data_IF_751749888322
#
_entry.id   IF_751749888322
#
_cell.length_a   1.000
_cell.length_b   1.000
_cell.length_c   1.000
_cell.angle_alpha   90.00
_cell.angle_beta   90.00
_cell.angle_gamma   90.00
#
_symmetry.space_group_name_H-M   'P 1'
#
loop_
_entity.id
_entity.type
_entity.pdbx_description
1 polymer ?
#
# COMPACT_ATOMS: atom_id res chain seq x y z
N UNK A 1 -12.68 -9.10 25.55
CA UNK A 1 -10.99 -8.47 24.91
C UNK A 1 -11.17 -7.57 23.49
N UNK A 2 -10.67 -6.81 23.84
CA UNK A 2 -10.75 -5.52 22.83
C UNK A 2 -9.52 -6.07 21.49
N UNK A 3 -9.95 -6.57 20.82
CA UNK A 3 -9.28 -7.15 18.93
C UNK A 3 -8.69 -5.77 18.81
N UNK A 4 -7.38 -5.90 18.19
CA UNK A 4 -6.48 -4.53 17.79
C UNK A 4 -6.89 -4.36 16.62
N UNK A 5 -7.22 -2.46 16.32
CA UNK A 5 -7.77 -2.37 15.63
C UNK A 5 -6.94 -2.52 14.26
N UNK A 6 -7.59 -2.49 13.11
CA UNK A 6 -7.51 -3.00 11.41
C UNK A 6 -7.40 -1.30 10.84
N UNK A 7 -5.76 -1.65 10.13
CA UNK A 7 -5.42 0.08 9.65
C UNK A 7 -6.41 -0.60 7.55
N UNK A 8 -7.10 0.57 7.25
CA UNK A 8 -7.25 0.19 6.20
C UNK A 8 -6.41 1.22 5.19
N UNK A 9 -5.69 0.55 4.29
CA UNK A 9 -4.70 0.82 3.33
C UNK A 9 -6.08 1.39 1.81
N UNK A 10 -5.78 2.84 1.15
CA UNK A 10 -6.45 2.64 0.14
C UNK A 10 -5.42 3.28 -1.01
N UNK A 11 -5.28 2.30 -1.87
CA UNK A 11 -4.89 2.50 -3.16
C UNK A 11 -5.26 2.80 -4.39
N UNK A 12 -5.21 4.94 -4.33
CA UNK A 12 -6.38 5.50 -5.21
C UNK A 12 -6.23 5.46 -6.45
N UNK A 13 -5.35 5.02 -7.09
CA UNK A 13 -5.05 5.41 -8.33
C UNK A 13 -3.93 4.08 -9.44
N UNK A 14 -3.43 3.90 -8.50
CA UNK A 14 -2.56 2.96 -9.24
C UNK A 14 -1.66 3.70 -10.73
N UNK A 15 -0.71 2.16 -11.42
CA UNK A 15 -0.10 2.76 -12.58
C UNK A 15 -1.01 2.16 -13.84
N UNK A 16 -1.78 1.33 -13.45
CA UNK A 16 -2.46 0.29 -14.75
C UNK A 16 -3.94 1.20 -15.30
N UNK A 17 -4.97 1.09 -14.09
CA UNK A 17 -6.12 1.47 -14.12
C UNK A 17 -6.24 3.04 -14.83
N UNK A 18 -7.32 2.88 -15.86
CA UNK A 18 -7.78 3.87 -16.90
C UNK A 18 -8.92 4.74 -16.76
N UNK A 19 -9.30 5.57 -16.93
CA UNK A 19 -10.62 6.50 -16.74
C UNK A 19 -11.53 5.62 -17.75
N UNK A 20 -11.51 5.28 -18.71
CA UNK A 20 -12.49 4.41 -19.98
C UNK A 20 -12.28 2.81 -19.08
N UNK A 21 -12.13 2.82 -17.94
CA UNK A 21 -11.86 1.41 -17.32
C UNK A 21 -12.92 1.54 -16.41
N UNK A 22 -12.33 2.34 -15.54
CA UNK A 22 -13.44 2.89 -14.59
C UNK A 22 -13.54 4.41 -14.67
N UNK A 23 -15.11 4.94 -14.61
CA UNK A 23 -15.06 6.27 -14.46
C UNK A 23 -14.75 7.35 -13.11
N UNK A 24 -14.81 6.32 -12.70
CA UNK A 24 -14.13 6.88 -11.06
C UNK A 24 -13.00 7.01 -10.34
N UNK A 25 -12.00 6.72 -11.52
CA UNK A 25 -10.65 6.56 -11.04
C UNK A 25 -9.91 8.03 -11.06
N UNK A 26 -9.14 8.40 -9.77
CA UNK A 26 -9.14 9.95 -9.39
C UNK A 26 -7.64 10.08 -10.02
N UNK A 27 -7.59 10.97 -11.04
CA UNK A 27 -6.32 10.87 -12.25
C UNK A 27 -5.15 12.02 -11.56
N UNK A 28 -5.43 13.35 -11.46
CA UNK A 28 -5.24 14.33 -11.04
C UNK A 28 -5.57 14.87 -9.60
N UNK A 29 -3.97 15.45 -9.47
CA UNK A 29 -4.24 15.63 -8.23
C UNK A 29 -5.34 16.23 -7.39
N UNK A 30 -6.46 16.97 -7.89
CA UNK A 30 -7.59 17.83 -7.45
C UNK A 30 -8.31 16.16 -6.80
N UNK A 31 -8.28 15.64 -8.17
CA UNK A 31 -9.30 14.56 -7.99
C UNK A 31 -8.84 13.44 -7.09
N UNK A 32 -7.18 13.06 -6.86
CA UNK A 32 -6.41 12.37 -5.75
C UNK A 32 -7.00 13.14 -4.53
N UNK A 33 -7.09 14.42 -4.61
CA UNK A 33 -7.56 14.51 -3.28
C UNK A 33 -8.65 14.59 -2.36
N UNK A 34 -9.85 14.63 -3.09
CA UNK A 34 -11.27 14.46 -2.89
C UNK A 34 -11.62 13.50 -2.86
N UNK A 35 -10.79 12.55 -3.54
CA UNK A 35 -11.14 10.54 -3.89
C UNK A 35 -10.58 10.15 -2.48
N UNK A 36 -9.38 10.79 -1.80
CA UNK A 36 -8.63 10.41 -0.47
C UNK A 36 -9.48 10.84 0.48
N UNK A 37 -10.19 12.00 0.54
CA UNK A 37 -11.05 12.53 1.86
C UNK A 37 -11.57 11.43 2.11
N UNK A 38 -12.81 11.21 0.46
CA UNK A 38 -14.18 10.43 1.12
C UNK A 38 -13.56 9.21 1.65
N UNK A 39 -12.79 8.36 1.19
CA UNK A 39 -11.85 7.44 1.44
C UNK A 39 -11.35 7.41 3.37
N UNK A 40 -10.97 8.34 3.27
CA UNK A 40 -10.50 8.81 4.67
C UNK A 40 -11.84 8.72 5.39
N UNK A 41 -12.75 9.63 5.41
CA UNK A 41 -14.52 9.62 6.31
C UNK A 41 -14.77 8.24 6.00
N UNK A 42 -14.52 7.56 5.29
CA UNK A 42 -15.25 6.36 5.17
C UNK A 42 -14.44 4.85 5.63
N UNK A 43 -13.48 5.08 6.86
CA UNK A 43 -12.67 4.60 7.30
C UNK A 43 -10.95 4.30 7.01
N UNK A 44 -10.69 5.10 5.82
CA UNK A 44 -8.94 4.49 5.72
C UNK A 44 -7.78 5.39 6.46
N UNK A 45 -6.93 5.19 7.26
CA UNK A 45 -6.12 5.33 7.64
C UNK A 45 -4.69 5.55 7.24
N UNK A 46 -4.34 5.12 6.07
CA UNK A 46 -3.36 5.28 5.08
C UNK A 46 -3.86 5.00 4.07
N UNK A 47 -3.23 5.89 2.84
CA UNK A 47 -3.07 6.34 1.91
C UNK A 47 -1.91 5.78 0.80
N UNK A 48 -1.95 4.99 -0.26
CA UNK A 48 -1.37 4.34 -0.99
C UNK A 48 -0.94 5.03 -2.52
N UNK A 49 -0.30 6.31 -2.69
CA UNK A 49 0.04 7.11 -3.79
C UNK A 49 0.73 6.54 -4.85
N UNK A 50 -0.09 6.78 -5.99
CA UNK A 50 0.97 6.74 -7.26
C UNK A 50 0.44 8.47 -7.94
N UNK A 51 1.26 8.78 -9.03
CA UNK A 51 0.93 10.07 -9.30
C UNK A 51 0.87 9.58 -10.83
N UNK A 52 -0.07 10.31 -11.89
CA UNK A 52 -0.22 10.28 -13.38
C UNK A 52 -0.33 11.56 -14.02
N UNK A 53 0.29 11.45 -15.25
CA UNK A 53 0.67 12.64 -16.08
C UNK A 53 -0.83 13.41 -16.47
N UNK A 54 -1.15 14.29 -16.95
CA UNK A 54 -2.75 14.17 -17.36
C UNK A 54 -3.50 13.62 -18.97
N UNK A 55 -2.45 12.96 -19.46
CA UNK A 55 -2.45 12.05 -20.65
C UNK A 55 -2.95 10.21 -19.70
N UNK A 56 -3.05 10.60 -18.36
CA UNK A 56 -3.36 9.05 -17.52
C UNK A 56 -2.18 8.23 -17.80
N UNK A 57 -1.03 8.34 -17.91
CA UNK A 57 0.34 7.82 -18.23
C UNK A 57 0.87 7.62 -16.43
N UNK A 58 1.69 6.71 -16.38
CA UNK A 58 2.25 6.77 -15.00
C UNK A 58 3.22 7.63 -14.73
N UNK A 59 3.12 8.48 -14.01
CA UNK A 59 4.76 9.55 -13.38
C UNK A 59 5.01 9.27 -12.19
N UNK A 60 6.31 9.69 -12.27
CA UNK A 60 7.40 10.38 -11.11
C UNK A 60 7.69 11.28 -10.88
N UNK A 61 6.70 12.03 -11.32
CA UNK A 61 7.05 14.17 -11.42
C UNK A 61 6.81 13.85 -9.74
N UNK A 62 7.87 14.53 -8.83
CA UNK A 62 7.85 14.71 -7.52
C UNK A 62 7.11 16.30 -7.07
N UNK A 63 6.70 17.28 -8.14
CA UNK A 63 5.57 17.71 -8.00
C UNK A 63 4.61 17.58 -7.76
N UNK A 64 4.10 17.00 -8.42
CA UNK A 64 2.51 16.29 -8.42
C UNK A 64 2.15 15.12 -7.33
N UNK A 65 3.54 14.87 -6.22
CA UNK A 65 3.79 13.92 -5.19
C UNK A 65 2.65 15.33 -4.18
N UNK A 66 4.08 15.94 -4.48
CA UNK A 66 3.74 17.13 -3.20
C UNK A 66 2.47 18.00 -2.90
N UNK A 67 1.88 18.31 -4.44
CA UNK A 67 -0.01 18.72 -4.61
C UNK A 67 -0.59 17.65 -3.84
N UNK A 68 -0.33 16.40 -3.69
CA UNK A 68 -1.14 15.30 -3.43
C UNK A 68 -0.99 15.45 -1.82
N UNK A 69 0.16 15.20 -1.25
CA UNK A 69 0.32 15.30 0.28
C UNK A 69 0.22 16.34 0.48
N UNK A 70 0.32 17.75 0.43
CA UNK A 70 -0.48 18.81 1.36
C UNK A 70 -1.94 19.03 0.80
N UNK A 71 -2.48 18.90 0.09
CA UNK A 71 -3.98 18.44 0.08
C UNK A 71 -4.03 17.47 0.51
N UNK A 72 -3.99 16.24 0.98
CA UNK A 72 -4.01 15.13 1.73
C UNK A 72 -4.00 15.33 3.14
N UNK A 73 -2.74 16.26 3.99
CA UNK A 73 -2.82 16.49 5.06
C UNK A 73 -3.56 17.74 5.80
N UNK A 74 -4.08 18.70 4.78
CA UNK A 74 -4.99 19.93 4.74
C UNK A 74 -5.98 18.87 4.71
N UNK A 75 -6.84 18.00 4.48
CA UNK A 75 -8.00 17.58 4.34
C UNK A 75 -8.18 16.76 5.23
N UNK A 76 -7.28 15.19 5.17
CA UNK A 76 -7.26 13.85 5.89
C UNK A 76 -6.27 14.53 7.51
N UNK A 77 -6.70 14.95 8.34
CA UNK A 77 -6.05 15.37 9.63
C UNK A 77 -5.28 13.33 9.86
N UNK A 78 -4.51 13.74 10.04
CA UNK A 78 -3.49 11.91 10.94
C UNK A 78 -3.30 11.07 9.95
N UNK A 79 -4.13 11.41 8.23
CA UNK A 79 -3.97 9.84 7.61
C UNK A 79 -2.41 9.64 7.32
N UNK A 80 -1.88 9.06 7.05
CA UNK A 80 -0.91 8.47 7.20
C UNK A 80 -0.23 8.27 5.36
N UNK A 81 0.60 8.85 4.70
CA UNK A 81 0.72 9.26 3.36
C UNK A 81 1.81 8.24 2.92
N UNK A 82 1.32 7.47 2.33
CA UNK A 82 2.60 6.51 1.88
C UNK A 82 2.73 6.66 0.31
N UNK A 83 4.33 6.94 0.13
CA UNK A 83 4.44 7.28 -1.59
C UNK A 83 5.00 5.94 -2.75
N UNK A 84 4.31 5.79 -3.38
CA UNK A 84 4.52 4.50 -4.12
C UNK A 84 6.04 5.08 -4.86
N UNK A 85 6.78 3.80 -4.63
CA UNK A 85 8.32 3.79 -5.47
C UNK A 85 8.08 2.86 -6.56
N UNK A 86 6.83 2.34 -7.23
CA UNK A 86 7.09 0.94 -8.13
C UNK A 86 7.13 1.69 -9.11
N UNK A 87 7.79 0.48 -10.08
CA UNK A 87 8.16 0.62 -11.45
C UNK A 87 7.29 0.56 -12.90
N UNK A 88 6.42 0.07 -12.48
CA UNK A 88 5.21 0.23 -13.38
C UNK A 88 4.85 1.39 -14.99
N UNK A 89 5.95 1.11 -16.01
CA UNK A 89 5.47 2.12 -17.06
C UNK A 89 6.48 3.65 -16.64
N UNK A 90 7.82 3.44 -15.92
CA UNK A 90 8.28 4.90 -14.85
C UNK A 90 9.62 4.21 -15.08
N UNK A 91 10.29 5.00 -15.30
CA UNK A 91 11.88 4.78 -15.54
C UNK A 91 12.55 4.79 -13.86
N UNK A 92 13.86 3.85 -14.02
CA UNK A 92 14.34 3.23 -12.96
C UNK A 92 14.97 4.05 -11.85
N UNK A 93 15.34 5.09 -12.68
CA UNK A 93 16.40 6.32 -11.96
C UNK A 93 15.45 7.56 -11.55
N UNK A 94 14.15 7.64 -12.01
CA UNK A 94 13.33 8.54 -11.33
C UNK A 94 12.19 8.05 -10.12
N UNK A 95 12.60 6.51 -9.68
CA UNK A 95 11.92 5.80 -8.93
C UNK A 95 12.63 6.33 -7.43
N UNK A 96 12.02 6.90 -6.64
CA UNK A 96 12.50 7.66 -5.55
C UNK A 96 12.68 9.20 -5.39
N UNK A 97 12.53 9.64 -7.02
CA UNK A 97 12.91 11.24 -6.74
C UNK A 97 11.76 12.21 -5.85
N UNK A 98 10.90 11.50 -5.49
CA UNK A 98 9.68 12.29 -4.30
C UNK A 98 10.16 11.99 -3.12
N UNK A 99 10.81 11.52 -2.66
CA UNK A 99 11.30 11.01 -1.51
C UNK A 99 11.95 12.25 -0.35
N UNK A 100 12.45 13.01 -1.10
CA UNK A 100 12.58 14.15 -0.84
C UNK A 100 11.77 14.92 0.37
N UNK A 101 10.74 14.78 -0.24
CA UNK A 101 9.58 15.55 0.55
C UNK A 101 9.19 14.95 1.91
N UNK A 102 9.46 13.76 2.04
CA UNK A 102 9.30 13.08 3.24
C UNK A 102 7.92 12.38 3.91
N UNK A 103 7.43 11.65 2.96
CA UNK A 103 5.82 10.99 3.52
C UNK A 103 6.40 10.38 4.59
N UNK A 104 5.25 10.00 5.50
CA UNK A 104 5.34 9.10 6.35
C UNK A 104 5.80 7.79 5.95
N UNK A 105 5.42 7.31 4.82
CA UNK A 105 6.06 6.02 4.34
C UNK A 105 6.47 5.89 2.66
N UNK A 106 6.81 4.90 2.49
CA UNK A 106 6.84 4.43 0.82
C UNK A 106 6.85 3.53 0.68
N UNK A 107 6.80 2.63 -0.57
CA UNK A 107 6.48 1.25 -0.66
C UNK A 107 8.12 0.89 -1.03
N UNK A 108 8.44 -0.33 -0.65
CA UNK A 108 9.78 -1.14 -1.44
C UNK A 108 9.55 -2.34 -1.69
N UNK A 109 9.59 -2.47 -2.88
CA UNK A 109 9.99 -3.87 -3.39
C UNK A 109 11.26 -4.53 -2.86
N UNK A 110 11.49 -5.69 -2.36
CA UNK A 110 12.85 -5.84 -2.06
C UNK A 110 13.18 -7.15 -3.00
N UNK A 111 12.79 -7.54 -3.96
CA UNK A 111 13.12 -8.28 -5.24
C UNK A 111 12.47 -8.01 -6.68
N UNK A 112 12.52 -8.70 -7.48
CA UNK A 112 12.09 -8.88 -8.88
C UNK A 112 11.29 -9.95 -9.06
N UNK A 113 10.21 -9.83 -9.62
CA UNK A 113 9.21 -11.14 -9.96
C UNK A 113 8.57 -10.96 -11.30
N UNK A 114 7.89 -11.43 -11.87
CA UNK A 114 7.34 -11.90 -13.14
C UNK A 114 6.02 -11.07 -12.74
N UNK A 115 5.59 -9.56 -13.82
CA UNK A 115 4.36 -9.17 -13.79
C UNK A 115 3.68 -9.53 -15.13
N UNK A 116 2.34 -9.68 -15.74
CA UNK A 116 1.73 -9.70 -16.64
C UNK A 116 1.85 -9.06 -18.33
N UNK A 117 3.05 -8.07 -17.95
CA UNK A 117 3.66 -7.70 -19.03
C UNK A 117 5.23 -7.62 -18.62
N UNK A 118 6.36 -8.46 -18.86
CA UNK A 118 7.36 -7.91 -18.62
C UNK A 118 8.27 -8.59 -16.94
N UNK A 119 8.97 -8.04 -16.57
CA UNK A 119 9.86 -7.98 -15.45
C UNK A 119 9.35 -6.84 -14.59
N UNK A 120 9.32 -6.93 -13.36
CA UNK A 120 9.00 -5.99 -12.04
C UNK A 120 10.21 -6.30 -11.52
N UNK A 121 11.57 -5.44 -11.98
CA UNK A 121 12.64 -4.96 -11.88
C UNK A 121 12.98 -4.32 -10.76
N UNK A 122 13.81 -4.97 -9.51
CA UNK A 122 14.23 -4.26 -8.25
C UNK A 122 15.33 -4.86 -8.32
N UNK A 123 16.44 -4.34 -9.27
CA UNK A 123 18.26 -4.84 -9.06
C UNK A 123 18.36 -4.20 -7.07
N UNK A 124 18.75 -5.13 -6.91
CA UNK A 124 19.38 -5.32 -5.16
C UNK A 124 20.23 -4.07 -4.78
N UNK A 125 21.12 -3.49 -5.54
CA UNK A 125 22.21 -1.87 -5.42
C UNK A 125 20.50 -1.15 -5.32
N UNK A 126 19.55 -1.14 -6.19
CA UNK A 126 18.82 0.07 -6.56
C UNK A 126 17.90 -0.33 -5.44
N UNK A 127 17.39 -1.38 -4.64
CA UNK A 127 16.84 -1.53 -3.74
C UNK A 127 17.40 -1.01 -2.36
N UNK A 128 18.60 -1.00 -2.30
CA UNK A 128 19.39 -0.48 -0.74
C UNK A 128 19.86 0.69 -0.82
N UNK A 129 19.80 1.44 -2.31
CA UNK A 129 19.46 2.61 -2.25
C UNK A 129 18.80 3.33 -1.94
N UNK A 130 17.10 2.59 -2.56
CA UNK A 130 15.48 3.31 -2.20
C UNK A 130 16.01 3.46 -0.47
N UNK A 131 15.74 1.91 -0.11
CA UNK A 131 15.82 2.07 1.65
C UNK A 131 16.76 3.06 2.38
N UNK A 132 18.42 3.64 1.57
CA UNK A 132 19.45 4.32 3.03
C UNK A 132 18.73 5.80 2.37
N UNK A 133 18.01 6.18 1.22
CA UNK A 133 16.72 7.72 1.06
C UNK A 133 15.91 7.90 1.84
N UNK A 134 14.72 6.62 2.30
CA UNK A 134 14.42 6.46 2.92
C UNK A 134 14.55 6.46 4.54
N UNK A 135 15.38 5.93 5.10
CA UNK A 135 16.44 6.36 6.24
C UNK A 135 16.75 7.45 6.36
N UNK A 136 17.62 8.26 5.57
CA UNK A 136 18.43 9.53 5.65
C UNK A 136 16.52 10.29 5.85
N UNK A 137 15.65 10.23 5.25
CA UNK A 137 14.78 11.50 5.03
C UNK A 137 13.56 10.47 6.48
N UNK A 138 13.91 9.92 7.35
CA UNK A 138 12.98 9.13 8.40
C UNK A 138 12.00 8.47 7.79
N UNK A 139 11.73 8.11 6.51
CA UNK A 139 10.31 7.66 5.89
C UNK A 139 10.39 5.96 6.22
N UNK A 140 9.28 5.76 6.94
CA UNK A 140 8.80 4.17 6.71
C UNK A 140 8.90 3.45 5.77
N UNK A 141 9.29 2.30 5.76
CA UNK A 141 9.24 1.44 4.02
C UNK A 141 7.85 0.70 4.72
N UNK A 142 7.01 0.34 3.54
CA UNK A 142 6.10 -0.89 3.55
C UNK A 142 6.69 -1.32 2.92
N UNK A 143 7.13 -3.00 3.21
CA UNK A 143 7.51 -3.54 2.22
C UNK A 143 6.75 -4.91 1.24
N UNK A 144 6.84 -4.59 -0.07
CA UNK A 144 5.77 -4.63 -1.08
C UNK A 144 6.51 -6.70 -1.31
N UNK A 145 6.23 -7.02 -0.53
CA UNK A 145 6.25 -8.54 -1.08
C UNK A 145 5.16 -9.53 -1.84
N UNK A 146 6.11 -9.33 -3.07
CA UNK A 146 5.31 -10.40 -4.09
C UNK A 146 5.74 -12.21 -4.03
N UNK A 147 6.85 -12.41 -3.63
CA UNK A 147 7.75 -13.57 -3.16
C UNK A 147 7.81 -13.81 -2.14
N UNK A 148 8.24 -15.23 -1.61
CA UNK A 148 8.98 -15.56 -0.35
C UNK A 148 10.37 -15.00 -0.19
N UNK A 149 11.18 -15.04 -1.05
CA UNK A 149 12.54 -14.45 -1.28
C UNK A 149 12.48 -13.20 -0.92
N UNK A 150 11.73 -11.77 -0.75
CA UNK A 150 11.64 -10.74 -0.84
C UNK A 150 11.00 -10.26 0.98
N UNK A 151 10.53 -11.54 1.22
CA UNK A 151 10.55 -11.39 2.84
C UNK A 151 11.48 -11.28 3.86
N UNK A 152 13.02 -12.64 3.39
CA UNK A 152 13.79 -12.70 3.71
C UNK A 152 14.78 -11.89 3.13
N UNK A 153 14.82 -10.96 2.43
CA UNK A 153 15.07 -9.80 2.13
C UNK A 153 15.40 -8.70 2.60
N UNK A 154 14.05 -8.60 3.17
CA UNK A 154 13.18 -7.35 3.79
C UNK A 154 14.48 -7.82 5.30
N UNK A 155 13.92 -9.02 5.78
CA UNK A 155 14.63 -9.11 6.66
C UNK A 155 15.91 -8.97 6.64
N UNK A 156 17.01 -9.00 5.83
CA UNK A 156 18.55 -8.64 5.72
C UNK A 156 18.57 -7.20 5.67
N UNK A 157 17.61 -6.36 4.94
CA UNK A 157 17.33 -4.68 5.70
C UNK A 157 17.61 -4.65 6.77
N UNK A 158 16.94 -5.38 7.44
CA UNK A 158 16.92 -5.07 8.89
C UNK A 158 18.20 -5.53 9.69
N UNK A 159 18.83 -6.55 9.44
CA UNK A 159 19.88 -6.93 9.96
C UNK A 159 21.25 -5.55 9.68
N UNK A 160 20.97 -5.21 8.21
CA UNK A 160 21.89 -4.38 7.57
C UNK A 160 21.68 -2.85 8.95
N UNK A 161 20.70 -2.63 9.41
CA UNK A 161 19.93 -1.26 10.12
C UNK A 161 19.54 -0.27 8.45
N UNK A 162 19.19 -1.19 7.53
CA UNK A 162 18.97 0.12 6.45
C UNK A 162 17.22 0.00 6.60
N UNK A 163 16.43 -0.97 7.14
CA UNK A 163 15.02 -0.96 7.79
C UNK A 163 15.01 -0.75 9.68
N UNK A 164 14.49 0.42 9.65
CA UNK A 164 14.40 0.10 10.94
C UNK A 164 12.97 -1.07 11.55
N UNK A 165 13.35 -0.79 12.83
CA UNK A 165 11.77 -1.70 13.57
C UNK A 165 10.62 -0.75 14.15
N UNK A 166 9.52 -1.25 14.31
CA UNK A 166 9.43 -2.79 13.85
C UNK A 166 9.33 -2.67 12.30
N UNK A 167 9.28 -3.64 11.52
CA UNK A 167 9.02 -3.65 10.28
C UNK A 167 7.62 -3.38 9.91
N UNK A 168 7.48 -2.72 8.62
CA UNK A 168 5.74 -3.54 8.15
C UNK A 168 6.09 -3.77 6.83
N UNK A 169 5.33 -5.36 6.08
CA UNK A 169 5.24 -5.68 5.10
C UNK A 169 4.00 -5.73 4.52
N UNK A 170 3.82 -6.12 3.22
CA UNK A 170 2.65 -6.52 2.87
C UNK A 170 3.02 -7.48 1.52
N UNK A 171 1.56 -8.26 2.56
CA UNK A 171 1.48 -9.42 1.13
C UNK A 171 1.05 -9.40 -0.07
N UNK A 172 1.81 -9.05 -1.34
CA UNK A 172 0.72 -8.78 -2.55
C UNK A 172 0.71 -10.22 -3.57
N UNK A 173 -1.16 -10.39 -3.98
CA UNK A 173 -1.38 -11.98 -4.08
C UNK A 173 -2.13 -11.45 -5.36
N UNK A 174 -1.77 -12.78 -6.18
CA UNK A 174 -2.86 -12.42 -7.72
C UNK A 174 -2.82 -11.31 -8.78
N UNK A 175 -1.29 -10.98 -8.54
CA UNK A 175 -0.73 -10.60 -9.54
C UNK A 175 -0.63 -11.48 -10.83
N UNK A 176 -0.85 -11.31 -11.92
CA UNK A 176 -0.83 -12.35 -12.87
C UNK A 176 0.62 -12.45 -12.98
N UNK A 177 1.46 -14.06 -13.33
CA UNK A 177 2.48 -14.35 -13.37
C UNK A 177 3.55 -14.26 -11.93
N UNK A 178 2.88 -13.75 -11.06
CA UNK A 178 3.56 -13.63 -9.55
C UNK A 178 2.99 -14.62 -8.28
N UNK A 179 2.98 -14.25 -7.15
CA UNK A 179 2.53 -15.12 -6.33
C UNK A 179 0.99 -15.06 -6.69
N UNK A 180 0.54 -16.61 -6.10
CA UNK A 180 -1.19 -16.74 -6.30
C UNK A 180 -1.88 -16.80 -5.30
N UNK A 181 -3.19 -16.42 -5.10
CA UNK A 181 -4.03 -16.50 -4.62
C UNK A 181 -4.73 -17.83 -4.13
N UNK A 182 -3.61 -17.66 -3.17
CA UNK A 182 -3.94 -19.47 -1.71
C UNK A 182 -3.91 -18.98 -0.66
N UNK A 183 -4.58 -19.68 0.30
CA UNK A 183 -4.91 -18.86 1.82
C UNK A 183 -4.01 -20.09 2.27
N UNK A 184 -2.93 -20.96 2.15
CA UNK A 184 -2.13 -21.85 2.74
C UNK A 184 -0.85 -21.13 2.41
N UNK A 185 -0.87 -20.25 1.21
CA UNK A 185 0.53 -19.60 1.32
C UNK A 185 0.66 -18.32 2.08
N UNK A 186 -0.36 -17.61 2.65
CA UNK A 186 -1.00 -16.46 3.24
C UNK A 186 -0.07 -17.17 4.83
N UNK A 187 -0.77 -18.23 4.94
CA UNK A 187 -0.60 -18.56 6.70
C UNK A 187 0.65 -19.06 6.67
N UNK A 188 1.49 -19.42 5.52
CA UNK A 188 2.97 -20.04 5.60
C UNK A 188 3.82 -18.70 5.57
N UNK A 189 3.53 -17.71 4.67
CA UNK A 189 4.28 -16.13 4.80
C UNK A 189 4.24 -15.84 6.56
N UNK A 190 2.57 -15.71 6.72
CA UNK A 190 2.80 -15.16 8.44
C UNK A 190 3.46 -15.98 9.30
N UNK A 191 3.76 -17.23 9.40
CA UNK A 191 4.77 -18.06 10.10
C UNK A 191 6.23 -17.74 9.64
N UNK A 192 6.47 -17.77 8.69
CA UNK A 192 7.94 -17.51 7.84
C UNK A 192 8.00 -15.66 8.99
N UNK A 193 6.93 -14.91 8.21
CA UNK A 193 7.21 -13.36 8.61
C UNK A 193 7.58 -13.33 10.86
N UNK A 194 6.70 -13.99 11.66
CA UNK A 194 6.98 -14.37 13.19
C UNK A 194 8.38 -15.13 13.02
N UNK A 195 9.10 -15.67 12.43
CA UNK A 195 10.11 -16.14 12.59
C UNK A 195 11.03 -15.03 12.53
N UNK A 196 11.15 -14.44 10.87
CA UNK A 196 12.45 -13.73 10.89
C UNK A 196 12.30 -12.55 11.23
N UNK A 197 11.03 -11.75 11.49
CA UNK A 197 11.07 -10.13 12.07
C UNK A 197 10.09 -10.35 13.22
N UNK A 198 9.83 -10.91 13.95
CA UNK A 198 8.46 -10.89 15.09
C UNK A 198 8.24 -9.85 15.92
N UNK A 199 8.69 -8.84 15.80
CA UNK A 199 7.75 -7.62 16.13
C UNK A 199 7.39 -7.01 14.70
N UNK A 200 7.36 -7.70 13.76
CA UNK A 200 6.81 -7.21 12.24
C UNK A 200 5.28 -6.67 11.93
N UNK A 201 4.63 -6.21 11.49
CA UNK A 201 2.97 -5.85 11.37
C UNK A 201 2.86 -6.18 9.95
N UNK A 202 2.12 -6.72 9.56
CA UNK A 202 1.42 -7.00 7.93
C UNK A 202 0.02 -6.54 7.38
N UNK A 203 -0.09 -6.41 5.96
CA UNK A 203 -0.93 -6.06 5.59
C UNK A 203 -0.87 -7.03 4.56
N UNK A 204 -2.62 -7.68 3.91
CA UNK A 204 -2.44 -8.33 2.41
C UNK A 204 -3.57 -7.49 1.69
N UNK A 205 -2.95 -7.80 0.23
CA UNK A 205 -3.06 -7.43 -0.82
C UNK A 205 -3.65 -7.86 -1.95
N UNK A 206 -4.95 -8.26 -2.02
CA UNK A 206 -5.44 -8.94 -3.30
C UNK A 206 -5.71 -8.62 -4.90
N UNK A 207 -5.56 -8.51 -5.71
CA UNK A 207 -5.68 -7.96 -6.83
C UNK A 207 -6.69 -8.89 -7.44
N UNK A 208 -7.16 -7.75 -8.26
CA UNK A 208 -8.66 -8.10 -8.99
C UNK A 208 -9.78 -8.66 -8.19
N UNK A 209 -10.15 -9.08 -9.13
CA UNK A 209 -11.43 -10.57 -8.32
C UNK A 209 -10.59 -10.92 -6.57
N UNK A 210 -9.85 -11.12 -6.58
CA UNK A 210 -9.06 -11.55 -5.33
C UNK A 210 -9.40 -10.37 -4.19
N UNK A 211 -9.21 -9.24 -4.43
CA UNK A 211 -9.65 -8.12 -3.52
C UNK A 211 -9.97 -8.26 -2.40
N UNK A 212 -11.06 -9.12 -2.44
CA UNK A 212 -12.48 -9.28 -1.43
C UNK A 212 -11.70 -10.69 -0.78
N UNK A 213 -11.60 -11.75 -1.33
CA UNK A 213 -11.06 -12.77 -0.75
C UNK A 213 -9.67 -12.89 0.15
N UNK A 214 -8.60 -11.89 -0.27
CA UNK A 214 -8.01 -11.42 0.99
C UNK A 214 -7.77 -10.90 1.77
N UNK A 215 -8.41 -9.57 1.37
CA UNK A 215 -9.03 -9.21 2.63
C UNK A 215 -9.94 -9.38 3.74
N UNK A 216 -10.71 -10.48 3.28
CA UNK A 216 -10.87 -11.62 4.49
C UNK A 216 -10.76 -12.29 5.29
N UNK A 217 -9.51 -12.78 4.40
CA UNK A 217 -8.76 -13.38 5.31
C UNK A 217 -7.75 -12.91 6.16
N UNK A 218 -6.96 -11.19 5.85
CA UNK A 218 -6.27 -10.75 6.35
C UNK A 218 -7.06 -10.32 7.80
N UNK A 219 -8.33 -9.93 7.73
CA UNK A 219 -9.25 -9.76 9.00
C UNK A 219 -9.45 -10.94 9.72
N UNK A 220 -9.58 -11.75 9.44
CA UNK A 220 -9.89 -13.34 9.83
C UNK A 220 -8.12 -13.82 10.92
N UNK A 221 -7.21 -13.58 10.19
CA UNK A 221 -5.71 -14.21 10.69
C UNK A 221 -4.84 -12.60 11.56
N UNK A 222 -6.15 -11.77 11.69
CA UNK A 222 -5.48 -10.65 12.94
C UNK A 222 -4.91 -9.40 11.79
N UNK A 223 -4.35 -9.75 10.33
CA UNK A 223 -3.68 -8.65 9.71
C UNK A 223 -4.45 -7.29 9.23
N UNK A 224 -3.41 -6.58 9.09
CA UNK A 224 -4.31 -5.18 8.01
C UNK A 224 -4.92 -5.40 6.86
N UNK A 225 -5.68 -4.77 6.21
CA UNK A 225 -6.54 -4.51 4.91
C UNK A 225 -5.80 -3.49 3.91
N UNK A 226 -5.99 -3.52 2.45
CA UNK A 226 -5.50 -2.86 1.60
C UNK A 226 -6.72 -2.84 0.67
N UNK A 227 -7.08 -1.88 0.16
CA UNK A 227 -8.64 -2.07 -0.92
C UNK A 227 -7.87 -0.84 -1.96
N UNK A 228 -8.65 -0.42 -2.66
CA UNK A 228 -9.06 0.62 -3.69
C UNK A 228 -9.05 0.68 -5.72
N UNK A 229 -8.98 1.42 -5.96
CA UNK A 229 -9.25 1.37 -7.69
C UNK A 229 -8.24 0.97 -8.59
N UNK A 230 -6.71 0.85 -8.00
CA UNK A 230 -5.57 0.65 -8.31
C UNK A 230 -5.14 -0.75 -8.36
N UNK A 231 -6.00 -1.35 -7.68
CA UNK A 231 -6.06 -3.36 -7.13
C UNK A 231 -7.23 -3.69 -7.96
N UNK A 232 -8.26 -3.18 -7.84
CA UNK A 232 -9.78 -3.27 -8.06
C UNK A 232 -10.72 -2.53 -8.65
N UNK A 233 -11.44 -2.31 -9.61
CA UNK A 233 -11.98 -1.28 -10.26
C UNK A 233 -13.73 -1.77 -10.37
N UNK A 234 -13.88 -2.77 -9.97
CA UNK A 234 -15.30 -3.72 -9.34
C UNK A 234 -15.81 -3.83 -7.96
N UNK A 235 -16.85 -3.74 -7.80
CA UNK A 235 -17.30 -3.63 -6.22
C UNK A 235 -17.64 -5.41 -6.49
N UNK A 236 -18.69 -5.87 -7.60
CA UNK A 236 -18.72 -7.09 -7.34
C UNK A 236 -18.48 -7.49 -8.87
N UNK A 237 -18.78 -8.82 -9.13
CA UNK A 237 -18.82 -9.64 -10.64
C UNK A 237 -19.95 -8.91 -11.92
N UNK A 238 -20.92 -8.19 -11.29
CA UNK A 238 -21.89 -7.81 -11.98
C UNK A 238 -21.31 -5.95 -12.49
N UNK A 239 -20.90 -5.35 -11.31
CA UNK A 239 -20.51 -3.67 -11.88
C UNK A 239 -18.86 -3.18 -11.40
N UNK A 240 -18.88 -1.92 -11.97
CA UNK A 240 -17.60 -0.98 -11.49
C UNK A 240 -18.10 -0.61 -9.92
N UNK A 241 -16.60 -0.71 -8.62
CA UNK A 241 -16.85 0.33 -7.69
C UNK A 241 -17.40 1.77 -8.37
N UNK A 242 -18.49 2.47 -7.70
CA UNK A 242 -18.25 3.96 -7.66
C UNK A 242 -17.19 4.52 -7.11
N UNK A 243 -16.63 4.58 -6.44
CA UNK A 243 -15.18 5.34 -5.74
C UNK A 243 -14.52 4.54 -4.91
N UNK A 244 -13.58 4.96 -4.54
CA UNK A 244 -12.40 4.54 -3.03
C UNK A 244 -13.23 4.23 -2.34
N UNK A 245 -14.06 5.10 -1.79
CA UNK A 245 -14.45 5.68 -0.31
C UNK A 245 -15.94 4.18 -0.34
N UNK A 246 -16.18 3.89 -1.21
CA UNK A 246 -17.12 2.93 -1.58
C UNK A 246 -16.72 1.30 -1.05
N UNK A 247 -14.96 1.58 -1.68
CA UNK A 247 -14.55 -0.22 -1.67
C UNK A 247 -14.18 -0.25 0.10
N UNK A 248 -13.62 0.86 0.44
CA UNK A 248 -13.26 1.06 1.94
C UNK A 248 -14.09 1.17 3.32
N UNK A 249 -15.64 1.65 3.02
CA UNK A 249 -16.66 1.79 3.82
C UNK A 249 -16.99 0.23 3.61
N UNK A 250 -17.09 -0.83 2.25
CA UNK A 250 -16.96 -2.38 2.50
C UNK A 250 -16.15 -2.95 4.01
N UNK A 251 -14.97 -2.71 3.65
CA UNK A 251 -13.73 -3.20 4.61
C UNK A 251 -14.44 -2.96 5.78
N UNK A 252 -14.48 -1.30 6.19
CA UNK A 252 -14.87 -0.99 7.33
C UNK A 252 -16.19 -1.46 8.41
N UNK A 253 -17.02 -1.69 7.38
CA UNK A 253 -18.24 -2.82 7.45
C UNK A 253 -17.59 -3.88 8.12
N UNK A 254 -17.19 -5.06 7.42
CA UNK A 254 -16.23 -6.07 7.67
C UNK A 254 -15.79 -6.05 8.86
N UNK A 255 -14.64 -5.35 9.26
CA UNK A 255 -13.80 -5.14 10.61
C UNK A 255 -14.78 -4.92 11.72
N UNK A 256 -16.10 -4.39 11.57
CA UNK A 256 -17.25 -4.11 12.83
C UNK A 256 -17.77 -5.45 12.75
N UNK A 257 -18.20 -5.95 11.79
CA UNK A 257 -19.31 -7.18 11.79
C UNK A 257 -18.11 -8.38 12.50
N UNK A 258 -17.00 -8.35 12.70
CA UNK A 258 -15.73 -9.02 12.86
C UNK A 258 -15.21 -8.66 14.32
N UNK A 259 -16.14 -7.84 14.80
CA UNK A 259 -15.48 -7.27 16.15
C UNK A 259 -14.16 -6.86 16.15
N UNK A 260 -13.19 -6.06 15.04
CA UNK A 260 -12.46 -5.02 14.92
C UNK A 260 -12.63 -4.01 14.96
N UNK A 261 -12.45 -2.91 15.87
CA UNK A 261 -12.67 -1.29 15.09
C UNK A 261 -11.59 -1.13 14.19
N UNK A 262 -12.06 0.05 13.34
CA UNK A 262 -10.92 0.53 12.42
C UNK A 262 -10.09 1.67 13.20
N UNK A 263 -9.07 1.38 12.83
CA UNK A 263 -8.00 2.39 13.34
C UNK A 263 -8.26 3.63 12.82
N UNK A 264 -8.03 5.04 13.94
CA UNK A 264 -7.87 6.61 13.43
C UNK A 264 -6.45 6.19 13.07
N UNK A 265 -6.43 7.51 11.91
CA UNK A 265 -4.43 8.00 11.54
C UNK A 265 -4.15 8.12 12.98
N UNK A 266 -4.24 8.36 14.47
CA UNK A 266 -3.29 8.23 15.32
C UNK A 266 -3.13 6.80 15.65
N UNK A 267 -4.32 5.90 15.65
CA UNK A 267 -4.11 4.58 15.78
C UNK A 267 -3.01 3.84 14.95
N UNK A 268 -3.29 4.25 13.60
CA UNK A 268 -1.95 3.82 13.19
C UNK A 268 -0.93 3.92 13.11
N UNK A 269 -0.76 5.37 13.37
CA UNK A 269 0.48 5.71 13.58
C UNK A 269 1.51 4.98 14.18
N UNK A 270 0.30 5.03 15.74
CA UNK A 270 1.27 4.17 16.61
C UNK A 270 1.45 3.22 16.37
N UNK A 271 0.60 2.03 15.89
CA UNK A 271 0.77 0.74 15.60
C UNK A 271 1.55 0.22 14.55
N UNK A 272 2.17 1.14 13.41
CA UNK A 272 3.01 1.55 12.47
C UNK A 272 4.67 1.72 13.28
N UNK A 273 4.48 2.34 14.62
CA UNK A 273 5.77 2.91 15.15
C UNK A 273 5.61 4.57 14.36
N UNK A 274 4.98 5.20 13.43
CA UNK A 274 5.17 6.38 13.11
C UNK A 274 4.96 7.46 14.27
N UNK A 275 6.30 8.70 13.99
CA UNK A 275 5.75 10.08 14.79
C UNK A 275 4.52 10.14 14.68
N UNK A 276 3.59 10.31 16.09
CA UNK A 276 2.26 11.21 15.45
C UNK A 276 2.78 12.72 15.44
N UNK A 277 1.17 13.04 14.59
CA UNK A 277 1.09 14.73 14.07
C UNK A 277 0.87 15.82 15.12
N UNK A 278 1.64 16.60 15.34
CA UNK A 278 0.82 17.66 15.69
C UNK A 278 0.18 18.65 15.91
#
# INVERSE_FOLDING_TARGET
>A
MNLEPVIITVAITGAVPRKKDCPGLPVTPTEQIEETHKAYEAGASLVHIHVRNPDETPSSDPDLFAQVQEGVQKHCPDMIIQFSTGGRGRDQSARGSMLFHRPDMASLATGSTNFPVGIYENPTDFVEGLASEMLKYEIKPEVEIFDLAMLYNAANLVKKGLLLPPPHVQFVMGVPNAMPVRRTILEFLIKELKDVMPNATWTAAGIGKNQLVVNEWALELGGHVRTGLEDNIRFDETRLAKDNAELVGRLAKMARDRGRPVATGAQARQLLGLRLTH
#
